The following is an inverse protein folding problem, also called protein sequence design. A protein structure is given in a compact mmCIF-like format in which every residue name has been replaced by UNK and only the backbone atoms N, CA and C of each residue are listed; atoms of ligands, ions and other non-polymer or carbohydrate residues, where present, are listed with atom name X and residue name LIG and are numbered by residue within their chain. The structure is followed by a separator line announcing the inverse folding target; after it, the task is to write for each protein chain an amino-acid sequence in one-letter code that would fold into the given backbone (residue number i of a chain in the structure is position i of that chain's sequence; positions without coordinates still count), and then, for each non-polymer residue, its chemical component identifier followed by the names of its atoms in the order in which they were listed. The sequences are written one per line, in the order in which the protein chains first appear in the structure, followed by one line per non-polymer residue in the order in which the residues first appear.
data_IF_090220269370
#
_entry.id   IF_090220269370
#
_cell.length_a   1.000
_cell.length_b   1.000
_cell.length_c   1.000
_cell.angle_alpha   90.00
_cell.angle_beta   90.00
_cell.angle_gamma   90.00
#
_symmetry.space_group_name_H-M   'P 1'
#
loop_
_entity.id
_entity.type
_entity.pdbx_description
1 polymer ?
#
# COMPACT_ATOMS: atom_id res chain seq x y z
N UNK A 1 -5.79 -18.55 -63.67
CA UNK A 1 -6.09 -17.56 -62.14
C UNK A 1 -6.42 -19.96 -61.13
N UNK A 2 -5.23 -19.28 -60.33
CA UNK A 2 -5.04 -20.24 -59.43
C UNK A 2 -5.30 -19.51 -57.86
N UNK A 3 -6.62 -20.10 -57.50
CA UNK A 3 -7.23 -20.18 -56.16
C UNK A 3 -6.55 -21.01 -54.87
N UNK A 4 -5.46 -20.25 -54.97
CA UNK A 4 -4.55 -20.54 -53.24
C UNK A 4 -5.82 -20.81 -52.06
N UNK A 5 -6.23 -21.85 -51.74
CA UNK A 5 -6.62 -22.14 -50.49
C UNK A 5 -6.29 -22.60 -49.57
N UNK A 6 -5.97 -21.33 -48.66
CA UNK A 6 -5.55 -21.60 -47.11
C UNK A 6 -6.16 -22.25 -46.55
N UNK A 7 -5.60 -23.27 -46.12
CA UNK A 7 -6.26 -24.28 -44.85
C UNK A 7 -5.60 -24.01 -43.81
N UNK A 8 -6.06 -23.72 -42.17
CA UNK A 8 -5.74 -23.53 -41.45
C UNK A 8 -6.08 -24.25 -40.57
N UNK A 9 -4.81 -24.84 -40.14
CA UNK A 9 -4.94 -26.05 -39.15
C UNK A 9 -5.10 -25.27 -37.94
N UNK A 10 -6.08 -25.53 -36.90
CA UNK A 10 -5.98 -24.92 -36.04
C UNK A 10 -5.36 -25.74 -35.09
N UNK A 11 -4.33 -26.34 -34.38
CA UNK A 11 -3.57 -27.10 -34.03
C UNK A 11 -4.42 -26.72 -32.16
N UNK A 12 -5.13 -27.39 -31.83
CA UNK A 12 -5.69 -26.98 -30.62
C UNK A 12 -4.99 -28.32 -29.75
N UNK A 13 -3.96 -27.22 -29.19
CA UNK A 13 -3.54 -28.00 -27.56
C UNK A 13 -4.52 -28.32 -26.63
N UNK A 14 -5.09 -29.53 -26.40
CA UNK A 14 -5.48 -29.90 -25.23
C UNK A 14 -4.45 -29.95 -24.63
N UNK A 15 -3.92 -29.17 -23.56
CA UNK A 15 -3.11 -29.47 -22.70
C UNK A 15 -4.18 -29.96 -21.15
N UNK A 16 -3.79 -31.37 -20.48
CA UNK A 16 -4.76 -32.04 -19.89
C UNK A 16 -4.26 -31.39 -18.58
N UNK A 17 -5.10 -30.03 -18.26
CA UNK A 17 -5.10 -29.36 -16.98
C UNK A 17 -5.61 -30.80 -15.84
N UNK A 18 -4.79 -31.07 -15.27
CA UNK A 18 -5.28 -32.00 -14.28
C UNK A 18 -5.57 -31.36 -13.18
N UNK A 19 -6.50 -31.07 -13.04
CA UNK A 19 -7.38 -30.64 -11.92
C UNK A 19 -6.71 -31.03 -10.37
N UNK A 20 -5.69 -30.72 -10.08
CA UNK A 20 -5.31 -31.38 -8.60
C UNK A 20 -6.32 -30.61 -7.49
N UNK A 21 -7.47 -31.25 -7.41
CA UNK A 21 -8.43 -30.93 -6.03
C UNK A 21 -7.42 -30.39 -5.18
N UNK A 22 -7.07 -29.43 -4.70
CA UNK A 22 -6.75 -28.73 -4.01
C UNK A 22 -7.57 -29.26 -2.21
N UNK A 23 -6.68 -29.97 -1.61
CA UNK A 23 -7.18 -30.62 -0.25
C UNK A 23 -7.58 -29.51 0.86
N UNK A 24 -8.52 -29.04 1.63
CA UNK A 24 -8.58 -28.37 2.73
C UNK A 24 -8.78 -28.37 3.76
N UNK A 25 -8.55 -29.97 3.76
CA UNK A 25 -8.92 -30.66 5.33
C UNK A 25 -8.54 -30.19 6.94
N UNK A 26 -7.10 -29.72 6.15
CA UNK A 26 -6.03 -29.30 7.38
C UNK A 26 -6.75 -28.26 7.81
N UNK A 27 -6.82 -27.07 6.48
CA UNK A 27 -7.48 -25.70 7.12
C UNK A 27 -9.01 -25.91 8.07
N UNK A 28 -9.58 -26.83 7.15
CA UNK A 28 -11.10 -26.93 7.86
C UNK A 28 -11.11 -27.26 9.29
N UNK A 29 -10.42 -28.55 9.69
CA UNK A 29 -9.87 -28.82 11.15
C UNK A 29 -9.76 -28.04 11.82
N UNK A 30 -8.54 -27.12 11.64
CA UNK A 30 -7.48 -25.74 12.10
C UNK A 30 -8.50 -24.73 12.31
N UNK A 31 -9.67 -24.31 11.69
CA UNK A 31 -10.17 -23.30 11.95
C UNK A 31 -11.67 -23.57 12.09
N UNK A 32 -11.97 -25.13 12.26
CA UNK A 32 -13.80 -25.06 12.45
C UNK A 32 -14.53 -25.10 11.37
N UNK A 33 -14.19 -25.05 10.66
CA UNK A 33 -14.94 -24.51 9.48
C UNK A 33 -16.05 -25.36 9.29
N UNK A 34 -17.42 -24.50 9.39
CA UNK A 34 -19.20 -25.34 9.50
C UNK A 34 -19.38 -25.94 8.38
N UNK A 35 -18.84 -25.96 7.77
CA UNK A 35 -19.25 -27.23 5.92
C UNK A 35 -20.10 -26.06 5.03
N UNK A 36 -20.50 -24.72 5.78
CA UNK A 36 -21.12 -23.87 4.79
C UNK A 36 -20.83 -22.60 4.00
N UNK A 37 -20.02 -21.94 5.47
CA UNK A 37 -19.70 -20.72 4.99
C UNK A 37 -18.54 -20.22 4.50
N UNK A 38 -18.51 -19.22 3.18
CA UNK A 38 -17.67 -18.93 2.17
C UNK A 38 -16.31 -19.26 3.00
N UNK A 39 -15.12 -19.80 3.02
CA UNK A 39 -14.12 -19.63 3.67
C UNK A 39 -13.34 -17.88 3.69
N UNK A 40 -13.74 -16.78 2.88
CA UNK A 40 -13.20 -15.33 2.84
C UNK A 40 -13.70 -14.81 3.71
N UNK A 41 -14.75 -15.37 4.52
CA UNK A 41 -15.91 -14.70 5.29
C UNK A 41 -15.09 -15.04 6.95
N UNK A 42 -13.88 -15.81 7.00
CA UNK A 42 -13.21 -16.23 7.94
C UNK A 42 -11.71 -15.32 8.14
N UNK A 43 -11.58 -14.24 6.70
CA UNK A 43 -10.26 -13.85 6.83
C UNK A 43 -10.70 -12.60 7.31
N UNK A 44 -9.89 -12.01 8.42
CA UNK A 44 -9.74 -10.71 9.01
C UNK A 44 -9.23 -9.27 8.04
N UNK A 45 -10.03 -8.65 7.16
CA UNK A 45 -9.54 -7.93 6.73
C UNK A 45 -9.33 -6.68 7.18
N UNK A 46 -7.90 -6.57 7.78
CA UNK A 46 -7.81 -5.25 8.56
C UNK A 46 -5.85 -5.14 8.57
N UNK A 47 -5.42 -4.01 9.14
CA UNK A 47 -3.53 -4.13 8.39
C UNK A 47 -3.06 -5.09 9.71
N UNK A 48 -3.70 -5.57 10.84
CA UNK A 48 -3.05 -6.52 11.28
C UNK A 48 -2.81 -7.70 10.91
N UNK A 49 -3.96 -8.39 10.12
CA UNK A 49 -4.00 -9.68 9.19
C UNK A 49 -3.87 -9.47 7.88
N UNK A 50 -3.62 -8.22 7.62
CA UNK A 50 -3.19 -9.01 5.64
C UNK A 50 -1.43 -8.22 5.97
N UNK A 51 -1.21 -8.53 4.07
CA UNK A 51 -0.03 -7.99 4.00
C UNK A 51 0.62 -6.46 4.07
N UNK A 52 1.64 -6.08 4.08
CA UNK A 52 2.25 -5.15 4.62
C UNK A 52 2.18 -3.90 3.74
N UNK A 53 1.25 -4.16 2.75
CA UNK A 53 0.89 -3.36 1.39
C UNK A 53 -0.43 -3.18 1.21
N UNK A 54 -1.39 -4.17 1.77
CA UNK A 54 -2.63 -3.87 1.51
C UNK A 54 -3.68 -3.15 1.94
N UNK A 55 -3.11 -2.01 2.43
CA UNK A 55 -3.85 -0.79 3.28
C UNK A 55 -2.70 0.03 2.95
N UNK A 56 -3.00 0.89 2.48
CA UNK A 56 -1.94 1.97 1.76
C UNK A 56 -2.47 3.30 3.38
N UNK A 57 -1.43 3.95 4.09
CA UNK A 57 -1.17 4.76 5.27
C UNK A 57 -1.31 6.10 4.90
N UNK A 58 -1.51 6.80 4.40
CA UNK A 58 -1.12 8.21 3.43
C UNK A 58 -0.12 9.06 4.81
N UNK A 59 0.17 9.85 4.62
CA UNK A 59 1.10 10.63 5.60
C UNK A 59 0.84 12.43 4.50
N UNK A 60 1.09 13.33 5.68
CA UNK A 60 0.88 14.88 5.39
C UNK A 60 1.99 14.76 4.02
N UNK A 61 1.60 15.21 2.80
CA UNK A 61 2.46 15.46 1.57
C UNK A 61 2.39 16.20 1.13
N UNK A 62 3.44 17.43 0.80
CA UNK A 62 3.34 18.61 0.10
C UNK A 62 2.62 18.72 -1.82
N UNK A 63 2.16 19.10 -2.36
CA UNK A 63 1.58 19.45 -3.51
C UNK A 63 2.58 19.20 -4.62
N UNK A 64 2.28 18.17 -5.74
CA UNK A 64 3.76 18.21 -6.58
C UNK A 64 3.67 18.93 -7.54
N UNK A 65 4.67 19.55 -8.05
CA UNK A 65 4.79 20.36 -8.95
C UNK A 65 5.26 19.82 -10.23
N UNK A 66 5.94 18.62 -10.36
CA UNK A 66 6.76 18.00 -11.22
C UNK A 66 6.24 16.85 -11.85
N UNK A 67 6.53 16.33 -13.01
CA UNK A 67 6.58 15.04 -13.12
C UNK A 67 7.59 13.92 -12.23
N UNK A 68 7.27 12.63 -11.80
CA UNK A 68 8.19 12.28 -11.16
C UNK A 68 8.04 10.47 -11.13
N UNK A 69 9.12 9.95 -11.59
CA UNK A 69 8.98 8.58 -11.48
C UNK A 69 9.94 7.78 -10.19
N UNK A 70 9.17 7.12 -9.37
CA UNK A 70 10.12 6.25 -8.18
C UNK A 70 9.74 5.39 -8.14
N UNK A 71 11.15 4.53 -7.41
CA UNK A 71 11.11 2.75 -7.42
C UNK A 71 11.77 2.51 -5.81
N UNK A 72 11.07 2.01 -5.45
CA UNK A 72 11.47 1.42 -4.00
C UNK A 72 12.02 -0.24 -3.71
N UNK A 73 12.53 -0.45 -3.00
CA UNK A 73 12.71 -1.78 -2.67
C UNK A 73 12.54 -1.72 -1.19
N UNK A 74 11.76 -2.46 -0.90
CA UNK A 74 11.05 -2.58 0.72
C UNK A 74 11.67 -3.98 0.96
N UNK A 75 11.63 -3.80 2.47
CA UNK A 75 12.36 -5.38 3.41
C UNK A 75 11.53 -5.29 4.08
N UNK A 76 10.37 -6.31 4.75
CA UNK A 76 9.55 -6.39 5.90
C UNK A 76 9.87 -7.14 7.08
N UNK A 77 10.04 -7.17 8.27
CA UNK A 77 9.98 -7.90 9.32
C UNK A 77 8.49 -8.09 10.11
N UNK A 78 8.65 -9.32 9.86
CA UNK A 78 7.64 -9.45 11.09
C UNK A 78 7.80 -10.83 11.65
N UNK A 79 7.85 -11.23 12.92
CA UNK A 79 8.43 -12.82 13.53
C UNK A 79 7.39 -13.61 12.68
N UNK A 80 8.07 -14.59 12.20
CA UNK A 80 7.59 -15.78 11.60
C UNK A 80 7.18 -15.63 10.11
N UNK A 81 7.45 -14.67 9.29
CA UNK A 81 7.30 -13.71 8.09
C UNK A 81 8.36 -13.58 7.57
N UNK A 82 8.67 -13.69 6.00
CA UNK A 82 9.50 -12.75 5.49
C UNK A 82 8.98 -12.24 4.14
N UNK A 83 9.08 -11.19 4.16
CA UNK A 83 8.46 -10.50 2.69
C UNK A 83 9.48 -9.43 2.56
N UNK A 84 9.72 -8.93 1.11
CA UNK A 84 10.37 -8.17 0.36
C UNK A 84 9.43 -7.69 -0.66
N UNK A 85 9.34 -6.26 -1.27
CA UNK A 85 8.71 -5.90 -2.54
C UNK A 85 9.10 -4.75 -3.02
N UNK A 86 9.32 -5.03 -4.20
CA UNK A 86 9.47 -3.32 -4.94
C UNK A 86 8.03 -2.66 -5.07
N UNK A 87 8.19 -1.40 -4.98
CA UNK A 87 7.29 -0.12 -4.78
C UNK A 87 7.72 0.46 -6.45
N UNK A 88 6.68 0.94 -6.88
CA UNK A 88 6.98 1.84 -8.25
C UNK A 88 5.51 2.52 -8.09
N UNK A 89 5.84 4.12 -8.55
CA UNK A 89 5.00 5.09 -8.36
C UNK A 89 5.50 6.24 -9.62
N UNK A 90 4.45 6.96 -9.88
CA UNK A 90 4.68 7.65 -11.10
C UNK A 90 3.48 9.34 -10.74
N UNK A 91 4.35 9.99 -10.66
CA UNK A 91 3.47 11.26 -10.45
C UNK A 91 3.45 11.99 -11.23
N UNK A 92 2.22 12.66 -11.88
CA UNK A 92 2.38 13.64 -13.01
C UNK A 92 1.23 15.40 -12.67
N UNK A 93 1.76 16.16 -12.75
CA UNK A 93 0.69 17.26 -12.36
C UNK A 93 -0.20 17.48 -13.30
N UNK A 94 -1.33 17.72 -12.87
CA UNK A 94 -2.76 18.14 -13.92
C UNK A 94 -2.99 20.02 -14.03
N UNK A 95 -1.88 20.64 -14.74
CA UNK A 95 -1.89 21.73 -14.08
C UNK A 95 -1.08 22.04 -12.92
N UNK A 96 -1.14 23.66 -12.28
CA UNK A 96 -1.02 24.04 -11.26
C UNK A 96 -1.58 23.76 -9.47
N UNK A 97 -2.61 23.27 -9.77
CA UNK A 97 -3.49 23.26 -8.91
C UNK A 97 -4.20 21.75 -8.76
N UNK A 98 -3.42 20.67 -8.70
CA UNK A 98 -3.41 19.13 -9.05
C UNK A 98 -2.62 18.56 -9.25
N UNK A 99 -2.43 17.71 -8.68
CA UNK A 99 -1.70 16.29 -8.98
C UNK A 99 -2.01 14.61 -9.08
N UNK A 100 -1.96 13.77 -10.04
CA UNK A 100 -2.12 12.54 -10.07
C UNK A 100 -1.07 11.76 -9.80
N UNK A 101 -1.12 10.54 -8.99
CA UNK A 101 -0.06 9.86 -8.64
C UNK A 101 -0.73 8.55 -8.66
N UNK A 102 0.22 7.41 -9.19
CA UNK A 102 -0.09 6.28 -9.44
C UNK A 102 0.96 5.17 -8.71
N UNK A 103 0.27 4.84 -8.03
CA UNK A 103 1.46 3.05 -7.30
C UNK A 103 0.91 1.99 -7.29
N UNK A 104 1.96 1.15 -7.45
CA UNK A 104 2.02 -0.36 -7.44
C UNK A 104 3.32 -1.15 -6.41
N UNK A 105 2.83 -1.95 -6.46
CA UNK A 105 3.82 -3.21 -5.83
C UNK A 105 4.17 -4.20 -6.71
N UNK A 106 4.10 -3.81 -7.81
CA UNK A 106 4.07 -5.04 -8.95
C UNK A 106 5.01 -6.61 -8.65
N UNK A 107 5.60 -6.37 -7.85
CA UNK A 107 6.50 -8.00 -7.49
C UNK A 107 6.95 -7.76 -5.79
N UNK A 108 5.96 -8.70 -5.22
CA UNK A 108 6.28 -9.08 -3.55
C UNK A 108 6.50 -10.51 -3.32
N UNK A 109 7.62 -10.77 -2.13
CA UNK A 109 7.67 -12.28 -2.46
C UNK A 109 7.51 -12.14 -0.99
N UNK A 110 6.50 -13.46 -0.25
CA UNK A 110 6.37 -13.91 1.01
C UNK A 110 6.60 -15.19 1.24
N UNK A 111 7.15 -15.60 2.45
CA UNK A 111 6.79 -16.43 3.33
C UNK A 111 6.25 -16.73 4.53
N UNK A 112 5.63 -17.36 5.22
CA UNK A 112 4.65 -17.34 6.20
C UNK A 112 4.85 -18.44 7.09
N UNK A 113 5.20 -18.81 8.24
CA UNK A 113 5.32 -19.90 8.97
C UNK A 113 3.87 -20.56 9.37
N UNK A 114 3.50 -21.24 10.18
CA UNK A 114 2.61 -22.57 10.68
C UNK A 114 1.23 -21.18 11.31
N UNK A 115 1.85 -20.50 12.30
CA UNK A 115 1.63 -19.76 13.16
C UNK A 115 0.78 -18.52 12.60
N UNK A 116 1.62 -17.88 11.80
CA UNK A 116 1.11 -16.40 10.68
C UNK A 116 -0.07 -17.08 9.93
N UNK A 117 0.48 -18.04 9.32
CA UNK A 117 -0.84 -18.90 8.18
C UNK A 117 -1.91 -18.97 8.98
N UNK A 118 -2.11 -19.80 10.20
CA UNK A 118 -3.04 -19.95 10.83
C UNK A 118 -4.19 -18.93 11.41
N UNK A 119 -3.04 -17.82 12.01
CA UNK A 119 -3.77 -16.15 12.48
C UNK A 119 -4.27 -15.93 11.57
N UNK A 120 -4.25 -15.83 9.81
CA UNK A 120 -4.27 -15.11 8.60
C UNK A 120 -5.80 -15.67 8.29
N UNK A 121 -5.80 -16.72 8.83
CA UNK A 121 -7.02 -18.13 7.73
C UNK A 121 -6.81 -18.17 6.41
N UNK A 122 -4.99 -18.20 5.97
CA UNK A 122 -4.40 -18.31 4.83
C UNK A 122 -4.95 -19.59 4.24
N UNK A 123 -5.18 -19.83 3.01
CA UNK A 123 -5.79 -21.33 2.37
C UNK A 123 -4.50 -22.22 1.72
N UNK A 124 -3.75 -21.47 1.78
CA UNK A 124 -2.43 -22.54 1.53
C UNK A 124 -1.80 -23.14 2.61
N UNK A 125 -1.16 -24.15 2.51
CA UNK A 125 -0.55 -25.16 3.38
C UNK A 125 0.64 -24.66 4.10
N UNK A 126 1.13 -24.17 2.93
CA UNK A 126 2.62 -23.89 2.75
C UNK A 126 3.03 -22.25 2.34
N UNK A 127 2.70 -21.23 2.86
CA UNK A 127 1.85 -20.27 2.11
C UNK A 127 3.02 -19.34 1.59
N UNK A 128 3.99 -19.65 0.38
CA UNK A 128 5.20 -18.92 0.17
C UNK A 128 5.13 -18.65 -1.59
N UNK A 129 5.42 -17.77 -1.83
CA UNK A 129 5.41 -17.14 -3.12
C UNK A 129 5.69 -15.66 -3.94
N UNK A 130 4.92 -15.38 -4.74
CA UNK A 130 5.22 -14.30 -5.58
C UNK A 130 3.77 -13.33 -5.30
N UNK A 131 3.32 -12.16 -4.44
CA UNK A 131 2.18 -11.50 -5.26
C UNK A 131 2.11 -10.24 -5.91
N UNK A 132 1.61 -9.99 -6.66
CA UNK A 132 1.13 -8.70 -7.06
C UNK A 132 0.40 -7.64 -6.38
N UNK A 133 0.32 -6.19 -6.19
CA UNK A 133 -0.15 -5.45 -5.44
C UNK A 133 -1.28 -4.77 -6.15
N UNK A 134 -2.29 -4.03 -5.15
CA UNK A 134 -3.06 -3.35 -6.03
C UNK A 134 -2.76 -1.76 -6.60
N UNK A 135 -3.58 -1.35 -7.32
CA UNK A 135 -3.18 -0.06 -8.14
C UNK A 135 -3.95 0.95 -7.20
N UNK A 136 -2.68 1.79 -6.72
CA UNK A 136 -3.74 3.18 -6.19
C UNK A 136 -3.48 4.16 -6.97
N UNK A 137 -4.67 4.69 -7.09
CA UNK A 137 -4.73 5.84 -7.94
C UNK A 137 -4.86 7.02 -6.87
N UNK A 138 -4.21 8.22 -6.47
CA UNK A 138 -4.43 9.30 -6.02
C UNK A 138 -4.49 10.51 -6.46
N UNK A 139 -5.33 11.41 -6.55
CA UNK A 139 -5.48 13.21 -6.86
C UNK A 139 -5.01 14.22 -5.46
N UNK A 140 -4.76 14.59 -5.86
CA UNK A 140 -4.51 16.26 -4.88
C UNK A 140 -4.54 16.84 -5.66
N UNK A 141 -5.40 17.82 -5.10
CA UNK A 141 -5.97 19.60 -5.44
C UNK A 141 -5.47 20.36 -4.38
N UNK A 142 -5.09 21.34 -4.12
CA UNK A 142 -4.58 22.89 -3.90
C UNK A 142 -6.22 23.77 -3.70
N UNK A 143 -6.39 23.73 -2.32
CA UNK A 143 -7.25 24.21 -1.87
C UNK A 143 -6.95 25.95 -1.51
N UNK A 144 -5.77 25.95 -1.23
CA UNK A 144 -5.10 27.35 -0.62
C UNK A 144 -3.18 27.29 -0.72
N UNK A 145 -3.08 28.19 -0.96
CA UNK A 145 -1.50 28.12 -1.21
C UNK A 145 -1.12 29.91 -0.42
N UNK A 146 -0.33 30.10 0.22
CA UNK A 146 0.41 31.32 0.22
C UNK A 146 1.87 30.88 0.37
N UNK A 147 2.87 31.94 0.37
CA UNK A 147 4.55 32.16 0.81
C UNK A 147 4.82 30.97 1.64
N UNK A 148 3.93 30.70 2.39
CA UNK A 148 4.97 29.41 3.88
C UNK A 148 3.98 28.51 3.77
N UNK A 149 2.50 28.65 3.05
CA UNK A 149 1.50 27.72 3.52
C UNK A 149 0.53 26.90 2.66
N UNK A 150 0.25 25.85 2.72
CA UNK A 150 -0.36 25.05 1.76
C UNK A 150 -1.47 24.17 2.20
N UNK A 151 -2.72 24.20 1.64
CA UNK A 151 -3.79 23.32 2.26
C UNK A 151 -4.37 22.28 1.03
N UNK A 152 -3.87 20.90 0.99
CA UNK A 152 -4.92 20.56 0.15
C UNK A 152 -5.79 19.80 0.28
N UNK A 153 -6.76 19.18 -0.60
CA UNK A 153 -7.72 18.28 -0.65
C UNK A 153 -7.40 16.89 -1.18
N UNK A 154 -7.49 15.64 -0.87
CA UNK A 154 -6.38 14.22 -1.00
C UNK A 154 -7.60 13.01 -1.49
N UNK A 155 -7.91 12.53 -2.35
CA UNK A 155 -8.66 11.34 -2.61
C UNK A 155 -7.59 10.31 -2.78
N UNK A 156 -7.65 9.35 -2.48
CA UNK A 156 -7.28 7.62 -2.82
C UNK A 156 -7.74 6.74 -3.06
N UNK A 157 -7.72 5.95 -3.76
CA UNK A 157 -8.76 4.55 -4.71
C UNK A 157 -7.71 3.80 -4.73
N UNK A 158 -8.15 3.06 -3.86
CA UNK A 158 -7.27 1.38 -3.90
C UNK A 158 -8.02 0.37 -4.83
N UNK A 159 -7.65 -0.21 -5.86
CA UNK A 159 -7.95 -1.10 -6.49
C UNK A 159 -8.11 -2.28 -6.16
N UNK A 160 -9.17 -3.34 -6.53
CA UNK A 160 -9.34 -4.78 -6.01
C UNK A 160 -8.07 -5.91 -7.28
N UNK A 161 -7.10 -5.51 -7.87
CA UNK A 161 -6.55 -5.82 -8.45
C UNK A 161 -5.03 -6.80 -8.06
N UNK A 162 -4.95 -6.71 -6.85
CA UNK A 162 -3.71 -7.01 -6.11
C UNK A 162 -3.89 -8.90 -5.84
N UNK A 163 -3.04 -9.36 -6.37
CA UNK A 163 -3.07 -11.06 -5.99
C UNK A 163 -3.15 -11.71 -4.89
N UNK A 164 -2.85 -12.92 -4.55
CA UNK A 164 -2.79 -13.83 -3.42
C UNK A 164 -3.51 -13.55 -2.32
N UNK A 165 -5.58 -13.35 -2.42
CA UNK A 165 -5.99 -12.72 -1.27
C UNK A 165 -5.77 -14.42 -0.26
N UNK A 166 -6.18 -15.34 -1.11
CA UNK A 166 -6.08 -16.36 -0.12
C UNK A 166 -5.10 -16.80 0.62
N UNK A 167 -3.87 -16.05 0.80
CA UNK A 167 -3.24 -16.08 1.37
C UNK A 167 -2.92 -14.76 2.40
N UNK A 168 -4.28 -14.03 2.39
CA UNK A 168 -4.32 -12.52 3.07
C UNK A 168 -2.63 -11.71 2.94
N UNK A 169 -2.78 -11.75 1.65
CA UNK A 169 -1.85 -10.46 0.96
C UNK A 169 -2.49 -9.26 0.40
N UNK A 170 -3.12 -9.53 -0.15
CA UNK A 170 -3.90 -8.36 -0.62
C UNK A 170 -5.28 -8.49 -1.00
N UNK A 171 -6.37 -7.26 -0.51
CA UNK A 171 -7.76 -7.65 -0.51
C UNK A 171 -8.08 -7.94 -2.00
N UNK A 172 -8.99 -8.31 -1.87
CA UNK A 172 -9.76 -8.61 -3.30
C UNK A 172 -11.15 -7.63 -3.21
N UNK A 173 -10.90 -6.51 -2.58
CA UNK A 173 -11.86 -5.76 -2.42
C UNK A 173 -11.25 -4.03 -2.79
N UNK A 174 -12.07 -3.18 -3.17
CA UNK A 174 -11.48 -1.65 -2.96
C UNK A 174 -11.30 -0.75 -1.77
N UNK A 175 -10.83 -0.05 -1.76
CA UNK A 175 -10.90 1.00 -0.88
C UNK A 175 -10.78 2.22 -1.15
N UNK A 176 -11.15 3.61 -0.22
CA UNK A 176 -10.31 4.82 -1.03
C UNK A 176 -10.93 5.77 0.76
N UNK A 177 -9.79 6.68 0.74
CA UNK A 177 -9.57 7.54 1.55
C UNK A 177 -9.60 9.14 0.63
N UNK A 178 -10.65 10.04 1.80
CA UNK A 178 -10.41 11.32 1.55
C UNK A 178 -10.10 11.80 2.65
N UNK A 179 -8.75 13.46 2.22
CA UNK A 179 -8.38 13.89 3.84
C UNK A 179 -7.96 15.37 3.20
N UNK A 180 -7.55 16.39 4.48
CA UNK A 180 -7.50 17.17 4.22
C UNK A 180 -5.79 17.34 5.04
N UNK A 181 -5.12 18.14 4.08
CA UNK A 181 -3.57 18.17 4.79
C UNK A 181 -3.05 19.14 4.41
N UNK A 182 -2.70 19.63 5.85
CA UNK A 182 -1.78 21.22 5.90
C UNK A 182 -0.63 21.61 5.84
N UNK A 183 -0.04 22.17 5.87
CA UNK A 183 1.90 22.30 5.54
C UNK A 183 2.09 23.85 5.88
N UNK A 184 2.96 23.64 6.95
CA UNK A 184 3.26 25.02 6.91
C UNK A 184 4.95 25.06 7.29
N UNK A 185 5.83 25.79 6.17
CA UNK A 185 7.50 25.87 5.85
C UNK A 185 7.76 27.28 6.45
N UNK A 186 8.56 26.85 7.36
CA UNK A 186 9.44 28.31 8.09
C UNK A 186 11.05 28.25 7.71
N UNK A 187 11.58 29.09 6.91
CA UNK A 187 13.00 29.13 6.82
C UNK A 187 13.66 29.63 8.25
N UNK A 188 14.44 28.84 8.47
CA UNK A 188 15.45 29.38 9.59
C UNK A 188 16.90 30.11 8.99
N UNK A 189 17.00 29.72 8.18
CA UNK A 189 18.21 30.34 7.36
C UNK A 189 18.88 30.00 6.03
N UNK A 190 19.85 30.18 5.11
CA UNK A 190 19.64 30.60 3.75
C UNK A 190 19.87 28.79 3.75
N UNK A 191 20.23 28.04 4.25
CA UNK A 191 20.66 26.84 4.39
C UNK A 191 19.35 25.83 4.40
N UNK A 192 18.63 26.25 5.69
CA UNK A 192 18.05 25.42 6.84
C UNK A 192 16.47 25.81 6.33
N UNK A 193 15.52 24.93 6.39
CA UNK A 193 13.96 24.74 6.68
C UNK A 193 13.54 23.92 7.31
N UNK A 194 12.47 24.27 8.03
CA UNK A 194 11.45 23.69 8.37
C UNK A 194 10.84 23.46 8.61
N UNK A 195 9.70 22.47 7.65
CA UNK A 195 8.07 21.98 7.53
C UNK A 195 7.89 20.99 7.92
N UNK A 196 5.96 21.06 8.45
CA UNK A 196 5.68 20.57 9.37
C UNK A 196 4.13 20.12 8.40
N UNK A 197 3.55 19.26 8.70
CA UNK A 197 2.84 18.59 8.08
C UNK A 197 1.84 18.21 8.94
N UNK A 198 -0.11 18.11 8.37
CA UNK A 198 -1.04 17.59 9.24
C UNK A 198 -1.70 17.05 8.46
N UNK A 199 -2.27 16.07 8.84
CA UNK A 199 -3.47 15.17 7.34
C UNK A 199 -4.44 15.15 8.75
N UNK A 200 -5.89 15.32 8.14
CA UNK A 200 -7.03 14.64 8.61
C UNK A 200 -8.22 14.44 7.66
N UNK A 201 -8.84 12.96 8.03
CA UNK A 201 -9.36 12.57 6.31
C UNK A 201 -10.19 11.27 7.11
N UNK A 202 -11.02 10.68 6.42
CA UNK A 202 -11.53 9.50 6.35
C UNK A 202 -11.20 8.09 5.67
N UNK A 203 -11.27 6.85 5.98
CA UNK A 203 -10.68 5.63 5.12
C UNK A 203 -11.71 4.42 4.85
N UNK A 204 -12.27 4.34 4.36
CA UNK A 204 -13.60 3.27 4.12
C UNK A 204 -12.87 1.92 3.00
N UNK A 205 -13.31 0.77 3.74
CA UNK A 205 -12.63 -0.54 2.83
C UNK A 205 -14.17 -1.35 2.94
N UNK A 206 -14.00 -2.42 1.59
CA UNK A 206 -15.09 -3.67 2.09
C UNK A 206 -14.47 -4.29 3.11
N UNK A 207 -14.99 -5.10 3.71
CA UNK A 207 -14.76 -6.76 4.01
C UNK A 207 -15.66 -7.69 3.97
N UNK A 208 -15.08 -9.03 4.41
CA UNK A 208 -15.90 -10.15 4.10
C UNK A 208 -17.01 -10.75 4.88
N UNK A 209 -16.99 -9.99 6.48
CA UNK A 209 -17.55 -10.10 7.58
C UNK A 209 -18.78 -9.73 7.03
N UNK A 210 -19.68 -11.04 7.55
CA UNK A 210 -21.66 -11.14 7.64
C UNK A 210 -22.27 -9.93 8.24
N UNK A 211 -21.82 -10.06 8.92
CA UNK A 211 -22.21 -8.63 9.96
C UNK A 211 -21.71 -7.17 9.62
N UNK A 212 -20.57 -7.28 9.39
CA UNK A 212 -20.01 -5.61 8.68
C UNK A 212 -19.56 -5.54 7.13
N UNK A 213 -19.99 -5.34 6.56
CA UNK A 213 -19.51 -5.54 5.09
C UNK A 213 -18.33 -4.36 4.65
N UNK A 214 -18.71 -3.82 5.50
CA UNK A 214 -17.67 -2.08 5.12
C UNK A 214 -17.18 -2.05 6.12
N UNK A 215 -15.44 -1.33 6.60
CA UNK A 215 -15.20 -0.70 8.11
C UNK A 215 -14.82 0.77 7.49
N UNK A 216 -15.42 1.39 8.34
CA UNK A 216 -14.65 3.26 8.13
C UNK A 216 -13.73 3.43 9.69
N UNK A 217 -12.87 4.34 8.86
CA UNK A 217 -11.86 4.79 9.84
C UNK A 217 -11.80 6.52 9.95
N UNK A 218 -11.22 7.17 11.00
CA UNK A 218 -10.90 8.31 11.22
C UNK A 218 -9.02 8.39 10.89
N UNK A 219 -8.48 8.72 9.13
CA UNK A 219 -7.21 9.05 9.14
C UNK A 219 -6.52 10.11 9.89
N UNK A 220 -5.35 9.78 10.08
CA UNK A 220 -4.65 10.82 10.97
C UNK A 220 -3.29 10.80 10.65
N UNK A 221 -2.85 12.24 10.56
CA UNK A 221 -1.32 12.07 10.68
C UNK A 221 -0.69 13.42 10.48
N UNK A 222 0.94 13.16 11.14
CA UNK A 222 1.28 14.45 11.35
C UNK A 222 2.90 13.68 10.61
N UNK A 223 3.44 15.40 10.24
CA UNK A 223 4.89 14.86 9.28
C UNK A 223 5.64 16.36 9.84
N UNK A 224 7.16 16.28 10.00
CA UNK A 224 8.26 16.74 10.69
C UNK A 224 9.35 16.87 8.91
N UNK A 225 9.34 18.21 8.81
CA UNK A 225 10.79 18.08 6.92
C UNK A 225 11.57 18.71 7.74
N UNK A 226 13.23 17.83 8.40
CA UNK A 226 13.91 19.43 8.59
C UNK A 226 15.24 19.59 7.09
N UNK A 227 15.16 20.44 6.37
CA UNK A 227 16.13 20.56 5.06
C UNK A 227 17.36 20.98 4.98
N UNK A 228 18.37 20.90 5.04
CA UNK A 228 19.78 20.99 5.36
C UNK A 228 20.22 21.09 3.98
N UNK A 229 20.52 22.19 2.91
CA UNK A 229 21.12 22.10 1.68
C UNK A 229 20.56 20.94 1.17
N UNK A 230 21.06 19.99 0.55
CA UNK A 230 20.38 18.91 -0.77
C UNK A 230 20.07 17.98 0.23
N UNK A 231 20.13 17.65 1.42
CA UNK A 231 19.64 16.81 3.02
C UNK A 231 18.45 17.45 3.23
N UNK A 232 17.72 16.30 3.33
CA UNK A 232 16.16 15.70 4.01
C UNK A 232 16.49 14.77 4.79
N UNK A 233 15.42 15.85 6.48
CA UNK A 233 15.00 14.41 7.31
C UNK A 233 13.56 14.40 7.51
N UNK A 234 13.15 13.24 7.06
CA UNK A 234 11.12 13.44 7.16
C UNK A 234 11.40 12.55 7.98
N UNK A 235 10.30 12.70 9.36
CA UNK A 235 9.50 12.19 10.14
C UNK A 235 7.93 12.30 10.09
N UNK A 236 7.62 10.84 10.60
CA UNK A 236 6.20 10.87 10.07
C UNK A 236 5.61 9.89 11.28
N UNK A 237 4.31 10.27 11.79
CA UNK A 237 3.68 9.52 12.78
C UNK A 237 2.22 9.71 11.72
N UNK A 238 2.02 8.71 11.67
CA UNK A 238 0.63 8.02 10.72
C UNK A 238 -0.16 7.46 11.15
N UNK A 239 -1.71 7.17 10.61
CA UNK A 239 -2.22 5.76 11.17
C UNK A 239 -3.88 6.13 10.66
N UNK A 240 -4.92 5.15 11.06
CA UNK A 240 -6.13 5.43 11.44
C UNK A 240 -6.81 4.75 12.22
N UNK A 241 -7.95 5.18 12.71
CA UNK A 241 -8.57 4.15 13.44
C UNK A 241 -9.86 4.00 13.05
N UNK A 242 -10.38 2.45 13.29
CA UNK A 242 -11.26 2.02 12.80
C UNK A 242 -12.22 1.98 13.69
N UNK A 243 -13.57 0.99 13.34
CA UNK A 243 -14.66 1.28 14.29
C UNK A 243 -14.77 -0.37 14.97
N UNK A 244 -14.38 -1.27 14.61
CA UNK A 244 -14.36 -2.85 14.62
C UNK A 244 -13.82 -3.12 15.68
N UNK A 245 -11.96 -2.40 15.97
CA UNK A 245 -11.55 -2.94 17.01
C UNK A 245 -11.05 -4.77 16.78
N UNK A 246 -10.73 -5.17 15.21
CA UNK A 246 -10.18 -6.27 14.82
C UNK A 246 -8.88 -5.81 13.97
N UNK A 247 -8.13 -5.06 14.52
CA UNK A 247 -6.59 -5.42 13.96
C UNK A 247 -6.89 -3.86 13.17
N UNK A 248 -8.04 -2.72 13.15
CA UNK A 248 -7.77 -1.78 12.17
C UNK A 248 -7.77 -0.30 12.54
N UNK A 249 -6.81 -0.83 13.58
CA UNK A 249 -6.35 0.41 14.37
C UNK A 249 -4.54 0.51 13.82
N UNK A 250 -4.21 0.79 12.83
CA UNK A 250 -3.03 0.88 12.61
C UNK A 250 -2.28 2.01 13.09
N UNK A 251 -0.97 2.16 13.71
CA UNK A 251 -0.21 3.43 14.17
C UNK A 251 1.31 2.92 13.70
N UNK A 252 2.11 4.31 13.10
CA UNK A 252 3.06 3.74 12.28
C UNK A 252 3.81 4.76 12.40
N UNK A 253 5.04 4.86 13.00
CA UNK A 253 6.16 6.17 12.85
C UNK A 253 7.24 5.78 12.15
N UNK A 254 7.81 6.27 11.33
CA UNK A 254 8.67 6.51 10.01
C UNK A 254 9.46 7.94 10.01
N UNK A 255 11.15 7.17 10.12
CA UNK A 255 12.39 8.34 9.17
C UNK A 255 13.09 7.54 8.46
N UNK A 256 12.59 9.25 7.42
CA UNK A 256 13.17 9.27 6.13
C UNK A 256 14.09 9.87 6.12
N UNK A 257 15.31 9.70 5.34
CA UNK A 257 16.66 10.37 5.31
C UNK A 257 16.29 10.65 3.63
N UNK A 258 16.31 11.69 3.29
CA UNK A 258 16.46 12.15 1.69
C UNK A 258 17.76 12.27 1.42
N UNK A 259 18.14 11.95 0.26
CA UNK A 259 19.30 13.35 -0.53
C UNK A 259 18.74 13.70 -2.04
N UNK A 260 19.39 14.63 -1.95
CA UNK A 260 18.58 15.40 -3.57
C UNK A 260 20.24 15.79 -4.56
N UNK A 261 19.74 15.57 -5.90
CA UNK A 261 20.90 15.82 -6.63
C UNK A 261 19.73 16.37 -7.44
N UNK A 262 19.94 17.68 -8.54
CA UNK A 262 19.43 17.77 -9.61
C UNK A 262 18.23 17.52 -9.89
N UNK A 263 18.05 16.18 -10.43
CA UNK A 263 17.21 15.17 -11.56
C UNK A 263 16.62 14.43 -10.53
N UNK A 264 17.67 13.69 -9.61
CA UNK A 264 17.79 12.50 -8.76
C UNK A 264 17.44 12.94 -6.91
N UNK A 265 16.67 11.91 -6.07
CA UNK A 265 16.36 11.53 -5.10
C UNK A 265 16.70 10.39 -4.68
N UNK A 266 17.52 10.48 -3.44
CA UNK A 266 18.10 9.09 -2.77
C UNK A 266 17.24 9.11 -1.83
N UNK A 267 16.32 7.77 -1.16
CA UNK A 267 16.45 7.99 0.24
C UNK A 267 16.52 6.46 0.88
N UNK A 268 16.80 6.80 2.58
CA UNK A 268 16.66 5.50 2.74
C UNK A 268 15.34 5.51 4.08
N UNK A 269 14.77 4.63 4.43
CA UNK A 269 13.78 4.99 5.32
C UNK A 269 13.41 3.86 6.02
N UNK A 270 13.16 3.84 7.21
CA UNK A 270 12.96 3.04 8.38
C UNK A 270 11.31 3.37 9.23
N UNK A 271 10.65 2.47 9.01
CA UNK A 271 9.05 2.53 9.70
C UNK A 271 8.90 1.02 10.50
N UNK A 272 8.62 2.03 11.96
CA UNK A 272 8.25 1.14 13.12
C UNK A 272 6.78 1.38 13.23
N UNK A 273 6.30 -0.09 13.40
CA UNK A 273 5.12 -0.44 13.77
C UNK A 273 4.84 -0.40 15.18
N UNK A 274 3.51 0.69 15.96
CA UNK A 274 3.10 0.73 17.15
C UNK A 274 2.14 -0.16 17.26
N UNK A 275 1.19 0.15 16.48
CA UNK A 275 -0.07 -0.52 16.77
C UNK A 275 -0.85 -1.10 15.50
N UNK A 276 -1.22 -2.28 15.44
CA UNK A 276 -1.95 -3.12 14.73
C UNK A 276 -1.79 -3.13 13.15
N UNK A 277 -0.54 -3.23 13.08
CA UNK A 277 0.09 -3.56 12.18
C UNK A 277 1.36 -4.10 12.18
N UNK A 278 2.03 -5.15 11.68
CA UNK A 278 2.64 -5.97 12.64
C UNK A 278 4.42 -6.15 11.87
N UNK A 279 4.78 -5.32 10.70
CA UNK A 279 5.46 -4.70 10.25
C UNK A 279 6.59 -3.78 10.59
N UNK A 280 7.81 -4.03 10.61
CA UNK A 280 8.75 -2.81 10.36
C UNK A 280 9.58 -3.05 9.30
N UNK A 281 9.80 -2.36 8.77
CA UNK A 281 10.13 -2.04 7.22
C UNK A 281 11.25 -0.98 6.54
N UNK A 282 12.38 -1.85 6.70
CA UNK A 282 12.98 -0.76 5.79
C UNK A 282 13.18 -0.43 3.82
N UNK A 283 13.39 0.56 3.62
CA UNK A 283 13.32 0.92 2.25
C UNK A 283 14.32 1.48 1.58
N UNK A 284 14.64 1.09 0.52
CA UNK A 284 15.82 1.86 -0.30
C UNK A 284 14.56 2.59 -1.26
N UNK A 285 15.34 4.02 -1.69
CA UNK A 285 14.17 4.44 -2.61
C UNK A 285 15.15 5.31 -3.13
N UNK A 286 14.72 5.22 -4.91
CA UNK A 286 15.14 6.44 -6.08
C UNK A 286 14.18 7.11 -6.50
N UNK A 287 13.81 9.02 -6.77
CA UNK A 287 13.14 9.12 -7.52
C UNK A 287 14.00 10.20 -8.50
N UNK A 288 13.13 10.19 -9.68
CA UNK A 288 13.61 10.46 -11.11
C UNK A 288 12.51 11.76 -11.08
N UNK A 289 12.94 13.00 -11.28
CA UNK A 289 12.32 14.62 -11.49
C UNK A 289 12.81 14.78 -12.84
N UNK A 290 11.53 15.01 -14.00
CA UNK A 290 11.36 15.36 -15.19
C UNK A 290 11.65 16.99 -15.51
#
# INVERSE_FOLDING_TARGET
MRSCSWKYFLLIFSFPFTLIAQDFSWWNDTHQWDGTTHWSSYLVIAPNFMGPNAFPIPFAERKNTNTEFELGFNSHTNPGEKNWDFLTRFSYPLGEKASLRLSINPIEYFKMDTSIRNERFARDEFPEGYASGDLLVEMNALLFENEQSELLFNIGLKTASGSQFRNARYTDSPAYYFNLSFHHEKELSQDFKIDAGLLLGLYVWQTYMINNRQNDAILASATMRLHYKEYCLQNDLRGFKGYLGNGDQPLLYSVKFLKEWRFVQLSLSQQIALNDYPYNTIQLGMKYTF
#
